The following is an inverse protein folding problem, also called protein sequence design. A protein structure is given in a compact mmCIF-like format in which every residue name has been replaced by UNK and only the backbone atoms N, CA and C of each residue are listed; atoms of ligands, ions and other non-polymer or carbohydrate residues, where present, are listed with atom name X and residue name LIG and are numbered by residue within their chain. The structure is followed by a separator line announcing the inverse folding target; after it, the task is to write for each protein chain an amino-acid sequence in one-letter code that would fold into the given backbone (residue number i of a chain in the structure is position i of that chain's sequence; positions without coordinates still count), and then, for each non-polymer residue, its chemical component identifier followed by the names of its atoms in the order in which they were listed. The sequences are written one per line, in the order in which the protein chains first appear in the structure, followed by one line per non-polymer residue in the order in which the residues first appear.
data_IF_803058545966
#
_entry.id   IF_803058545966
#
_cell.length_a   1.000
_cell.length_b   1.000
_cell.length_c   1.000
_cell.angle_alpha   90.00
_cell.angle_beta   90.00
_cell.angle_gamma   90.00
#
_symmetry.space_group_name_H-M   'P 1'
#
loop_
_entity.id
_entity.type
_entity.pdbx_description
1 polymer ?
#
# COMPACT_ATOMS: atom_id res chain seq x y z
N UNK A 1 30.33 26.47 8.49
CA UNK A 1 31.36 26.40 7.71
C UNK A 1 32.07 25.43 7.26
N UNK A 2 31.38 24.68 6.06
CA UNK A 2 31.85 23.39 5.63
C UNK A 2 32.04 23.55 3.91
N UNK A 3 33.24 22.65 3.44
CA UNK A 3 33.69 23.15 2.64
C UNK A 3 33.10 22.65 1.56
N UNK A 4 33.26 23.38 0.33
CA UNK A 4 32.70 22.68 -1.21
C UNK A 4 33.03 21.46 -1.09
N UNK A 5 32.69 20.12 -1.31
CA UNK A 5 32.94 18.58 -2.01
C UNK A 5 32.07 19.13 -3.49
N UNK A 6 33.13 20.04 -4.38
CA UNK A 6 33.31 19.52 -5.66
C UNK A 6 32.87 18.09 -5.95
N UNK A 7 31.60 17.18 -5.51
CA UNK A 7 31.49 15.96 -6.15
C UNK A 7 32.16 15.92 -7.41
N UNK A 8 33.33 14.74 -7.87
CA UNK A 8 32.80 14.45 -8.48
C UNK A 8 31.96 13.75 -9.48
N UNK A 9 32.08 15.09 -10.62
CA UNK A 9 30.96 14.20 -11.49
C UNK A 9 31.23 12.99 -12.04
N UNK A 10 30.68 11.56 -12.21
CA UNK A 10 30.69 10.43 -12.52
C UNK A 10 30.82 10.37 -13.88
N UNK A 11 32.12 9.80 -14.87
CA UNK A 11 32.12 10.06 -16.25
C UNK A 11 31.45 10.04 -17.12
N UNK A 12 29.99 9.23 -16.59
CA UNK A 12 28.88 8.75 -17.22
C UNK A 12 27.84 10.45 -17.55
N UNK A 13 28.20 11.05 -16.72
CA UNK A 13 27.49 12.47 -17.19
C UNK A 13 27.76 13.48 -17.34
N UNK A 14 28.78 13.27 -17.75
CA UNK A 14 30.12 14.57 -18.52
C UNK A 14 29.33 15.13 -19.51
N UNK A 15 29.69 15.81 -20.41
CA UNK A 15 28.95 16.72 -21.43
C UNK A 15 29.99 15.89 -22.60
N UNK A 16 31.43 15.82 -22.08
CA UNK A 16 31.98 15.28 -22.93
C UNK A 16 32.04 13.87 -23.92
N UNK A 17 31.10 12.82 -23.17
CA UNK A 17 30.68 11.44 -23.96
C UNK A 17 29.60 12.28 -25.35
N UNK A 18 29.05 13.13 -24.93
CA UNK A 18 28.09 13.74 -26.31
C UNK A 18 29.18 13.89 -27.61
N UNK A 19 30.39 13.73 -27.49
CA UNK A 19 31.42 13.73 -28.45
C UNK A 19 31.29 12.44 -29.32
N UNK A 20 30.74 11.40 -28.33
CA UNK A 20 31.10 9.70 -29.08
C UNK A 20 29.61 9.54 -29.79
N UNK A 21 29.07 10.43 -29.89
CA UNK A 21 27.44 10.48 -30.71
C UNK A 21 27.98 10.62 -32.29
N UNK A 22 27.38 10.41 -33.51
CA UNK A 22 27.33 10.90 -34.63
C UNK A 22 26.96 12.42 -34.50
N UNK A 23 27.56 13.07 -35.87
CA UNK A 23 27.77 14.21 -35.63
C UNK A 23 25.84 15.38 -35.88
N UNK A 24 25.13 14.61 -36.18
CA UNK A 24 24.12 15.06 -36.59
C UNK A 24 23.54 15.44 -35.14
N UNK A 25 23.23 13.86 -34.18
CA UNK A 25 22.53 13.78 -32.66
C UNK A 25 23.75 14.57 -32.10
N UNK A 26 25.06 14.82 -32.25
CA UNK A 26 25.87 15.88 -31.16
C UNK A 26 25.45 16.73 -31.39
N UNK A 27 25.07 17.30 -32.63
CA UNK A 27 25.19 18.88 -32.51
C UNK A 27 23.48 18.82 -31.60
N UNK A 28 22.32 18.17 -31.78
CA UNK A 28 21.32 18.38 -31.58
C UNK A 28 20.74 17.78 -29.59
N UNK A 29 21.92 16.84 -29.31
CA UNK A 29 22.71 16.78 -27.96
C UNK A 29 22.68 17.69 -26.95
N UNK A 30 24.23 18.65 -27.95
CA UNK A 30 24.74 19.91 -27.14
C UNK A 30 23.62 20.78 -27.17
N UNK A 31 22.72 21.29 -28.08
CA UNK A 31 22.27 22.03 -27.83
C UNK A 31 20.89 21.81 -27.14
N UNK A 32 20.41 20.72 -26.65
CA UNK A 32 19.41 20.12 -25.89
C UNK A 32 20.38 20.06 -24.30
N UNK A 33 21.27 20.07 -24.38
CA UNK A 33 21.73 20.01 -23.06
C UNK A 33 22.41 21.42 -22.50
N UNK A 34 22.42 22.39 -23.62
CA UNK A 34 22.49 23.76 -23.53
C UNK A 34 20.85 24.34 -22.78
N UNK A 35 19.52 23.98 -22.67
CA UNK A 35 18.15 24.32 -22.53
C UNK A 35 17.38 24.72 -23.66
N UNK A 36 18.21 24.04 -24.67
CA UNK A 36 17.17 24.13 -25.89
C UNK A 36 15.93 22.59 -25.64
N UNK A 37 15.00 23.24 -25.74
CA UNK A 37 13.63 22.69 -26.17
C UNK A 37 13.19 21.50 -26.95
N UNK A 38 13.46 22.85 -28.01
CA UNK A 38 13.27 21.96 -29.49
C UNK A 38 14.13 20.75 -30.44
N UNK A 39 15.19 21.03 -29.17
CA UNK A 39 16.20 20.07 -29.41
C UNK A 39 16.10 18.67 -28.97
N UNK A 40 15.86 18.85 -27.80
CA UNK A 40 15.53 17.75 -26.49
C UNK A 40 14.54 16.82 -27.62
N UNK A 41 13.03 17.64 -27.43
CA UNK A 41 12.39 16.77 -28.02
C UNK A 41 12.35 15.99 -29.46
N UNK A 42 13.29 16.55 -30.50
CA UNK A 42 13.96 15.81 -31.58
C UNK A 42 14.85 14.86 -31.08
N UNK A 43 15.40 14.63 -29.62
CA UNK A 43 15.98 13.18 -29.44
C UNK A 43 15.30 12.21 -28.62
N UNK A 44 14.12 12.85 -28.34
CA UNK A 44 12.77 11.61 -27.76
C UNK A 44 12.75 10.28 -29.14
N UNK A 45 12.80 10.68 -30.00
CA UNK A 45 13.27 9.14 -31.33
C UNK A 45 14.20 8.52 -30.87
N UNK A 46 15.68 9.24 -31.38
CA UNK A 46 16.72 8.88 -31.53
C UNK A 46 17.34 8.27 -30.11
N UNK A 47 16.84 8.47 -28.76
CA UNK A 47 16.49 7.89 -27.37
C UNK A 47 16.46 6.50 -27.15
N UNK A 48 15.21 6.74 -27.50
CA UNK A 48 14.31 5.10 -27.80
C UNK A 48 14.53 4.19 -29.01
N UNK A 49 15.04 4.88 -29.62
CA UNK A 49 15.09 3.63 -31.10
C UNK A 49 16.35 3.72 -31.18
N UNK A 50 17.83 4.05 -30.00
CA UNK A 50 18.99 3.47 -29.97
C UNK A 50 19.00 2.38 -29.13
N UNK A 51 20.71 1.85 -29.90
CA UNK A 51 21.04 0.19 -29.76
C UNK A 51 20.71 0.66 -27.64
N UNK A 52 20.66 -0.50 -27.12
CA UNK A 52 21.21 -0.27 -25.61
C UNK A 52 22.42 0.45 -24.94
N UNK A 53 23.25 0.09 -26.20
CA UNK A 53 25.36 0.27 -26.16
C UNK A 53 25.40 1.58 -25.94
N UNK A 54 24.25 2.67 -26.80
CA UNK A 54 23.92 3.95 -27.39
C UNK A 54 23.66 4.82 -26.12
N UNK A 55 22.55 4.05 -25.56
CA UNK A 55 21.54 4.97 -24.52
C UNK A 55 22.29 5.73 -23.69
N UNK A 56 23.61 5.30 -22.98
CA UNK A 56 23.48 6.03 -22.12
C UNK A 56 24.82 7.08 -22.50
N UNK A 57 25.10 7.61 -23.87
CA UNK A 57 25.56 8.58 -24.27
C UNK A 57 24.72 9.88 -24.21
N UNK A 58 23.20 9.51 -24.53
CA UNK A 58 22.20 10.65 -23.93
C UNK A 58 22.11 11.12 -22.79
N UNK A 59 22.69 10.49 -21.62
CA UNK A 59 22.24 10.30 -20.51
C UNK A 59 22.79 11.79 -19.59
N UNK A 60 23.73 12.33 -20.15
CA UNK A 60 24.76 14.07 -19.82
C UNK A 60 23.58 14.62 -20.23
N UNK A 61 22.66 14.48 -21.37
CA UNK A 61 21.48 15.53 -21.86
C UNK A 61 20.77 15.73 -21.04
N UNK A 62 20.06 14.69 -20.29
CA UNK A 62 18.71 14.43 -19.05
C UNK A 62 19.66 14.84 -17.81
N UNK A 63 20.78 15.11 -17.29
CA UNK A 63 21.66 15.26 -16.52
C UNK A 63 21.63 16.75 -16.50
N UNK A 64 21.95 17.41 -17.24
CA UNK A 64 21.84 18.79 -17.21
C UNK A 64 20.62 19.44 -17.35
N UNK A 65 19.77 19.06 -17.89
CA UNK A 65 18.24 19.38 -18.02
C UNK A 65 17.57 19.39 -16.63
N UNK A 66 18.23 18.48 -15.45
CA UNK A 66 17.58 18.10 -14.75
C UNK A 66 18.15 18.95 -13.00
N UNK A 67 19.10 19.96 -13.59
CA UNK A 67 20.01 20.70 -12.16
C UNK A 67 18.93 21.36 -11.59
N UNK A 68 19.01 21.56 -10.57
CA UNK A 68 18.06 22.04 -9.21
C UNK A 68 17.85 23.34 -9.63
N UNK A 69 19.69 23.86 -9.79
CA UNK A 69 20.40 25.10 -10.18
C UNK A 69 18.99 26.07 -11.08
N UNK A 70 18.25 25.42 -12.17
CA UNK A 70 17.17 25.46 -12.76
C UNK A 70 16.28 25.71 -13.14
N UNK A 71 15.85 25.10 -11.52
CA UNK A 71 14.28 25.29 -11.37
C UNK A 71 13.97 26.70 -11.33
N UNK A 72 12.67 27.37 -11.24
CA UNK A 72 12.06 29.30 -11.28
C UNK A 72 11.47 28.94 -10.17
N UNK A 73 11.74 30.26 -9.73
CA UNK A 73 11.07 30.68 -8.28
C UNK A 73 10.18 30.48 -7.97
N UNK A 74 9.60 29.89 -6.74
CA UNK A 74 7.92 29.80 -6.89
C UNK A 74 6.85 31.01 -7.18
N UNK A 75 7.71 31.69 -6.94
CA UNK A 75 7.11 33.22 -7.01
C UNK A 75 6.41 33.66 -8.53
N UNK A 76 7.63 32.62 -9.70
CA UNK A 76 6.87 32.28 -11.03
C UNK A 76 6.50 31.59 -11.82
N UNK A 77 5.92 30.78 -10.42
CA UNK A 77 5.22 29.52 -10.59
C UNK A 77 3.77 29.68 -10.13
N UNK A 78 4.11 30.69 -9.38
CA UNK A 78 2.37 30.74 -8.51
C UNK A 78 1.41 31.60 -9.53
N UNK A 79 1.97 31.96 -10.45
CA UNK A 79 0.80 32.80 -11.23
C UNK A 79 0.05 31.93 -12.19
N UNK A 80 -0.97 32.75 -12.36
CA UNK A 80 -2.06 31.87 -13.30
C UNK A 80 -1.61 31.57 -14.96
N UNK A 81 -0.61 32.46 -15.56
CA UNK A 81 0.32 32.27 -16.42
C UNK A 81 2.05 32.46 -16.47
N UNK A 82 2.62 31.10 -16.40
CA UNK A 82 3.92 31.18 -16.46
C UNK A 82 4.31 31.92 -17.52
N UNK A 83 5.30 32.38 -17.28
CA UNK A 83 6.35 32.84 -18.67
C UNK A 83 6.79 32.13 -19.45
N UNK A 84 7.02 31.87 -20.79
CA UNK A 84 7.14 31.30 -21.68
C UNK A 84 8.31 30.21 -21.15
N UNK A 85 9.52 31.23 -20.67
CA UNK A 85 10.64 30.80 -20.28
C UNK A 85 10.59 29.84 -19.17
N UNK A 86 9.49 29.99 -18.31
CA UNK A 86 9.49 29.02 -17.22
C UNK A 86 8.42 27.80 -17.76
N UNK A 87 7.34 27.95 -17.87
CA UNK A 87 7.07 27.07 -18.66
C UNK A 87 8.03 26.10 -19.98
N UNK A 88 8.77 26.45 -20.72
CA UNK A 88 10.16 25.97 -21.67
C UNK A 88 10.52 24.84 -20.66
N UNK A 89 11.29 25.63 -19.26
CA UNK A 89 11.72 24.80 -18.27
C UNK A 89 11.24 23.60 -18.15
N UNK A 90 10.16 23.67 -17.13
CA UNK A 90 9.07 23.23 -17.10
C UNK A 90 9.10 21.48 -17.96
N UNK A 91 8.54 21.96 -18.88
CA UNK A 91 8.64 20.82 -19.75
C UNK A 91 9.55 20.39 -20.31
N UNK A 92 10.98 21.13 -20.07
CA UNK A 92 12.49 20.33 -20.75
C UNK A 92 12.52 19.37 -19.48
N UNK A 93 12.33 19.68 -18.36
CA UNK A 93 12.55 19.13 -17.20
C UNK A 93 11.20 17.69 -17.12
N UNK A 94 10.18 18.49 -18.02
CA UNK A 94 9.03 16.76 -18.01
C UNK A 94 9.52 15.98 -18.88
N UNK A 95 10.12 16.38 -20.27
CA UNK A 95 10.52 15.85 -21.34
C UNK A 95 11.92 14.58 -20.69
N UNK A 96 12.90 15.34 -20.32
CA UNK A 96 14.16 14.94 -19.57
C UNK A 96 13.60 13.60 -18.73
N UNK A 97 12.45 13.91 -18.00
CA UNK A 97 12.12 12.71 -16.96
C UNK A 97 11.48 11.85 -17.45
N UNK A 98 10.60 11.70 -18.58
CA UNK A 98 10.00 10.79 -19.76
C UNK A 98 10.79 10.27 -20.53
N UNK A 99 11.96 10.72 -21.16
CA UNK A 99 13.26 10.43 -21.90
C UNK A 99 13.88 9.15 -20.85
N UNK A 100 14.55 9.09 -19.38
CA UNK A 100 14.90 8.11 -18.69
C UNK A 100 13.81 6.71 -18.71
N UNK A 101 12.72 6.88 -19.64
CA UNK A 101 12.01 6.02 -19.61
C UNK A 101 12.57 4.86 -20.39
N UNK A 102 13.45 5.17 -21.45
CA UNK A 102 14.14 4.05 -22.27
C UNK A 102 15.36 3.81 -21.72
N UNK A 103 15.71 3.83 -19.88
CA UNK A 103 16.70 3.03 -19.82
C UNK A 103 16.00 2.13 -18.97
N UNK A 104 16.66 0.99 -19.18
CA UNK A 104 15.96 -0.32 -18.47
C UNK A 104 17.04 -0.29 -17.07
N UNK A 105 18.19 -0.42 -17.11
CA UNK A 105 18.89 0.07 -15.70
C UNK A 105 20.07 1.47 -16.19
N UNK A 106 20.40 2.07 -14.89
CA UNK A 106 21.61 2.45 -14.62
C UNK A 106 22.77 2.14 -13.91
N UNK A 107 23.90 2.66 -14.41
CA UNK A 107 25.11 2.27 -13.01
C UNK A 107 24.55 2.49 -11.79
N UNK A 108 24.75 1.11 -10.89
CA UNK A 108 24.20 1.86 -9.20
C UNK A 108 25.07 2.87 -8.61
N UNK A 109 26.21 3.45 -9.04
CA UNK A 109 26.42 4.75 -8.76
C UNK A 109 25.84 5.82 -9.07
N UNK A 110 25.52 5.98 -10.49
CA UNK A 110 24.68 7.02 -10.74
C UNK A 110 23.63 7.26 -10.03
N UNK A 111 22.70 6.36 -9.53
CA UNK A 111 21.79 6.52 -9.06
C UNK A 111 21.28 7.69 -7.87
N UNK A 112 22.39 7.40 -6.62
CA UNK A 112 22.82 8.49 -6.28
C UNK A 112 23.36 10.01 -6.10
N UNK A 113 23.60 9.89 -7.51
CA UNK A 113 24.10 11.65 -8.25
C UNK A 113 22.36 11.96 -8.50
N UNK A 114 22.05 10.91 -9.50
CA UNK A 114 20.50 11.51 -10.43
C UNK A 114 19.59 11.57 -9.43
N UNK A 115 18.98 10.70 -8.06
CA UNK A 115 18.44 10.57 -7.35
C UNK A 115 17.46 11.80 -6.70
N UNK A 116 19.11 12.69 -6.47
CA UNK A 116 18.00 14.04 -5.67
C UNK A 116 17.59 15.23 -6.91
N UNK A 117 18.24 14.64 -7.95
CA UNK A 117 17.79 16.13 -8.72
C UNK A 117 16.66 15.19 -9.23
N UNK A 118 16.30 14.20 -9.92
CA UNK A 118 14.92 13.96 -10.18
C UNK A 118 13.71 14.11 -9.73
N UNK A 119 14.12 13.67 -7.82
CA UNK A 119 13.13 13.91 -6.87
C UNK A 119 12.60 15.48 -6.86
N UNK A 120 13.61 16.53 -6.99
CA UNK A 120 13.43 17.91 -7.01
C UNK A 120 12.33 18.18 -7.82
N UNK A 121 12.65 17.93 -9.13
CA UNK A 121 11.85 18.08 -10.49
C UNK A 121 10.34 17.08 -10.14
N UNK A 122 10.44 16.14 -9.72
CA UNK A 122 8.92 15.42 -9.03
C UNK A 122 8.11 15.99 -8.57
N UNK A 123 8.75 16.86 -6.99
CA UNK A 123 7.97 17.87 -6.18
C UNK A 123 7.70 18.72 -6.75
N UNK A 124 7.93 19.56 -7.86
CA UNK A 124 7.78 20.28 -8.33
C UNK A 124 7.09 20.45 -9.42
N UNK A 125 7.18 19.54 -10.50
CA UNK A 125 6.16 19.00 -11.24
C UNK A 125 4.69 18.29 -11.18
N UNK A 126 4.97 17.98 -9.63
CA UNK A 126 3.33 17.21 -8.97
C UNK A 126 3.16 18.77 -8.33
N UNK A 127 3.25 19.73 -8.00
CA UNK A 127 2.97 20.62 -7.41
C UNK A 127 2.60 21.48 -8.29
N UNK A 128 2.97 21.93 -9.34
CA UNK A 128 2.99 22.98 -10.52
C UNK A 128 2.46 22.24 -11.97
N UNK A 129 1.95 21.33 -11.87
CA UNK A 129 1.83 20.64 -12.99
C UNK A 129 0.26 20.93 -14.05
N UNK A 130 -0.03 21.84 -13.50
CA UNK A 130 -1.07 23.08 -14.23
C UNK A 130 -0.13 24.32 -15.56
N UNK A 131 0.98 24.45 -14.64
CA UNK A 131 1.49 24.89 -15.40
C UNK A 131 2.25 24.26 -17.26
N UNK A 132 2.08 22.78 -16.87
CA UNK A 132 1.94 22.50 -18.25
C UNK A 132 1.08 22.66 -19.16
N UNK A 133 1.05 23.34 -20.12
CA UNK A 133 -0.16 23.92 -20.71
C UNK A 133 0.02 22.75 -22.16
N UNK A 134 -0.34 21.42 -21.87
CA UNK A 134 -1.09 20.67 -22.75
C UNK A 134 -2.11 21.17 -23.62
N UNK A 135 -2.17 20.92 -24.57
CA UNK A 135 -3.81 21.54 -25.02
C UNK A 135 -4.67 20.81 -24.78
N UNK A 136 -5.23 19.71 -23.70
CA UNK A 136 -5.92 19.12 -23.76
C UNK A 136 -6.10 19.39 -21.78
N UNK A 137 -7.25 19.83 -22.09
CA UNK A 137 -8.04 20.62 -20.44
C UNK A 137 -7.97 19.46 -19.73
N UNK A 138 -7.45 17.61 -19.70
CA UNK A 138 -7.27 16.65 -18.84
C UNK A 138 -6.31 16.93 -17.27
N UNK A 139 -5.35 18.05 -17.84
CA UNK A 139 -3.91 18.07 -16.59
C UNK A 139 -4.45 19.09 -15.61
N UNK A 140 -6.00 19.45 -15.91
CA UNK A 140 -6.33 20.09 -14.54
C UNK A 140 -7.15 19.74 -13.77
N UNK A 141 -7.48 18.35 -14.14
CA UNK A 141 -8.70 17.00 -13.07
C UNK A 141 -7.56 16.40 -12.64
N UNK A 142 -8.14 16.04 -11.55
CA UNK A 142 -8.09 15.07 -10.69
C UNK A 142 -7.29 13.51 -11.31
N UNK A 143 -7.80 13.32 -12.40
CA UNK A 143 -7.53 11.95 -13.31
C UNK A 143 -5.91 12.81 -13.76
N UNK A 144 -5.51 13.71 -14.06
CA UNK A 144 -4.68 14.72 -14.64
C UNK A 144 -3.10 14.19 -14.23
N UNK A 145 -3.62 14.86 -12.70
CA UNK A 145 -2.50 15.12 -11.73
C UNK A 145 -1.94 13.48 -11.17
N UNK A 146 -4.02 12.70 -11.07
CA UNK A 146 -2.76 11.24 -10.84
C UNK A 146 -2.21 10.09 -12.11
N UNK A 147 -2.07 10.50 -13.03
CA UNK A 147 -2.01 10.21 -14.03
C UNK A 147 0.11 10.71 -14.32
N UNK A 148 0.15 12.38 -13.95
CA UNK A 148 1.43 12.28 -13.65
C UNK A 148 2.15 11.68 -12.58
N UNK A 149 1.00 11.59 -11.35
CA UNK A 149 2.18 11.01 -10.20
C UNK A 149 2.41 9.77 -10.30
N UNK A 150 1.84 9.00 -11.34
CA UNK A 150 1.99 7.52 -11.61
C UNK A 150 2.93 7.45 -12.39
N UNK A 151 3.05 8.34 -13.87
CA UNK A 151 4.59 8.40 -14.46
C UNK A 151 5.51 8.75 -13.41
N UNK A 152 5.54 9.93 -12.74
CA UNK A 152 6.85 9.99 -12.01
C UNK A 152 7.17 9.11 -11.04
N UNK A 153 6.28 8.13 -10.68
CA UNK A 153 6.72 7.13 -9.24
C UNK A 153 6.77 5.53 -9.70
N UNK A 154 6.72 5.91 -11.88
CA UNK A 154 6.96 4.50 -12.94
C UNK A 154 8.24 4.96 -12.71
N UNK A 155 8.85 5.66 -12.43
CA UNK A 155 10.62 5.99 -12.46
C UNK A 155 11.28 5.19 -11.32
N UNK A 156 11.04 5.22 -9.80
CA UNK A 156 11.24 4.50 -9.05
C UNK A 156 11.43 2.82 -9.09
N UNK A 157 10.64 2.50 -10.21
CA UNK A 157 9.97 1.29 -10.34
C UNK A 157 11.20 1.03 -12.10
N UNK A 158 12.49 1.64 -11.76
CA UNK A 158 13.90 1.27 -12.64
C UNK A 158 14.65 0.79 -11.90
N UNK A 159 14.32 1.37 -10.44
CA UNK A 159 15.56 1.28 -9.66
C UNK A 159 15.33 -0.48 -9.36
N UNK A 160 14.51 -1.75 -9.24
CA UNK A 160 14.01 -2.50 -9.34
C UNK A 160 14.94 -3.62 -8.96
N UNK A 161 16.18 -3.72 -9.22
CA UNK A 161 17.09 -4.79 -9.15
C UNK A 161 18.56 -3.95 -7.96
N UNK A 162 18.20 -2.99 -7.69
CA UNK A 162 18.96 -2.26 -7.26
C UNK A 162 18.89 -1.99 -5.72
N UNK A 163 19.64 -2.76 -4.85
CA UNK A 163 18.54 -2.40 -3.10
C UNK A 163 19.14 -0.94 -2.80
N UNK A 164 20.08 -0.92 -2.73
CA UNK A 164 20.92 0.67 -2.41
C UNK A 164 20.25 1.80 -3.34
N UNK A 165 19.45 1.90 -4.02
CA UNK A 165 18.75 2.56 -4.51
C UNK A 165 17.57 2.44 -4.19
N UNK A 166 16.76 1.47 -3.70
CA UNK A 166 15.58 1.46 -3.55
C UNK A 166 15.68 2.09 -1.77
N UNK A 167 16.97 1.37 -1.24
CA UNK A 167 16.87 2.28 0.25
C UNK A 167 17.22 3.75 0.36
N UNK A 168 17.95 4.68 -0.69
CA UNK A 168 17.88 6.00 -0.71
C UNK A 168 16.34 6.60 -1.50
N UNK A 169 15.81 5.82 -2.01
CA UNK A 169 14.53 5.97 -2.51
C UNK A 169 13.38 6.44 -1.11
N UNK A 170 13.36 5.29 -0.45
CA UNK A 170 12.26 5.12 0.87
C UNK A 170 13.16 5.78 1.96
N UNK A 171 14.14 5.91 1.88
CA UNK A 171 14.70 7.12 2.80
C UNK A 171 14.33 8.97 2.10
N UNK A 172 14.02 8.92 1.16
CA UNK A 172 13.48 10.02 0.73
C UNK A 172 12.84 11.05 1.01
N UNK A 173 12.43 12.09 1.79
CA UNK A 173 10.84 12.60 2.25
C UNK A 173 10.47 13.01 1.58
N UNK A 174 8.87 12.87 1.28
CA UNK A 174 8.01 13.41 0.45
C UNK A 174 7.84 12.15 -0.43
N UNK A 175 8.63 11.44 -0.50
CA UNK A 175 8.35 10.22 -1.70
C UNK A 175 6.66 9.22 -1.00
N UNK A 176 6.94 9.05 0.44
CA UNK A 176 5.38 8.01 1.21
C UNK A 176 4.37 8.74 1.23
N UNK A 177 4.71 9.89 1.33
CA UNK A 177 3.35 11.05 0.77
C UNK A 177 2.77 11.12 -0.39
N UNK A 178 3.60 11.11 -1.39
CA UNK A 178 3.15 10.91 -2.60
C UNK A 178 2.16 9.69 -3.15
N UNK A 179 3.28 8.76 -2.63
CA UNK A 179 2.35 6.75 -2.46
C UNK A 179 1.19 6.91 -2.19
N UNK A 180 1.12 7.60 -1.24
CA UNK A 180 -0.05 7.60 -0.31
C UNK A 180 -1.22 7.97 -0.64
N UNK A 181 -0.96 9.34 -1.23
CA UNK A 181 -1.60 9.64 -2.22
C UNK A 181 -2.50 9.15 -3.40
N UNK A 182 -1.45 8.31 -4.07
CA UNK A 182 -2.09 7.80 -4.97
C UNK A 182 -2.66 6.84 -4.92
N UNK A 183 -2.11 6.11 -3.89
CA UNK A 183 -2.94 4.99 -2.98
C UNK A 183 -4.10 5.07 -2.59
N UNK A 184 -4.90 6.35 -2.21
CA UNK A 184 -6.17 6.55 -2.03
C UNK A 184 -6.85 6.96 -3.03
N UNK A 185 -6.23 7.20 -4.28
CA UNK A 185 -6.99 7.50 -5.62
C UNK A 185 -6.91 6.13 -6.26
N UNK A 186 -6.13 5.41 -5.91
CA UNK A 186 -6.45 4.00 -6.50
C UNK A 186 -7.79 3.33 -5.89
N UNK A 187 -8.03 3.56 -4.43
CA UNK A 187 -8.69 2.76 -3.79
C UNK A 187 -10.38 3.42 -4.19
N UNK A 188 -10.35 4.88 -4.08
CA UNK A 188 -10.83 5.95 -4.53
C UNK A 188 -11.98 5.51 -5.60
N UNK A 189 -11.20 5.22 -6.77
CA UNK A 189 -11.68 5.04 -8.40
C UNK A 189 -12.08 3.68 -8.53
N UNK A 190 -11.82 2.30 -7.68
CA UNK A 190 -11.57 0.93 -8.34
C UNK A 190 -10.47 0.58 -9.19
N UNK A 191 -9.10 1.49 -8.98
CA UNK A 191 -8.22 1.04 -10.46
C UNK A 191 -7.70 -0.02 -10.19
N UNK A 192 -7.53 -0.72 -9.12
CA UNK A 192 -6.60 -2.05 -8.64
C UNK A 192 -7.68 -3.21 -9.60
N UNK A 193 -9.00 -3.16 -9.27
CA UNK A 193 -9.33 -4.09 -10.41
C UNK A 193 -9.58 -3.88 -11.67
N UNK A 194 -8.96 -2.78 -12.40
CA UNK A 194 -8.83 -2.60 -13.60
C UNK A 194 -7.27 -2.98 -13.99
N UNK A 195 -6.57 -3.13 -13.00
CA UNK A 195 -5.37 -3.40 -13.56
C UNK A 195 -4.06 -2.08 -13.85
N UNK A 196 -4.57 -1.06 -13.07
CA UNK A 196 -4.05 -0.09 -13.59
C UNK A 196 -2.40 0.34 -12.63
N UNK A 197 -1.82 0.68 -13.50
CA UNK A 197 0.12 0.47 -13.49
C UNK A 197 0.30 1.22 -12.51
N UNK A 198 -0.77 2.17 -12.09
CA UNK A 198 -0.11 2.73 -10.67
C UNK A 198 0.17 1.83 -9.36
N UNK A 199 -1.03 1.17 -9.34
CA UNK A 199 -1.48 -0.06 -8.43
C UNK A 199 -0.36 -0.40 -7.60
N UNK A 200 0.30 -1.10 -9.01
CA UNK A 200 1.95 -1.85 -8.83
C UNK A 200 2.83 -1.29 -8.10
N UNK A 201 2.82 0.43 -8.60
CA UNK A 201 3.82 0.88 -7.84
C UNK A 201 3.43 1.29 -6.02
N UNK A 202 1.76 1.44 -5.72
CA UNK A 202 1.82 1.46 -4.70
C UNK A 202 2.32 0.27 -3.93
N UNK A 203 2.03 -1.21 -3.91
CA UNK A 203 2.15 -2.31 -3.63
C UNK A 203 3.43 -2.70 -3.38
N UNK A 204 4.55 -1.78 -4.36
CA UNK A 204 5.80 -2.61 -4.21
C UNK A 204 6.21 -1.48 -2.86
N UNK A 205 6.14 -0.24 -3.05
CA UNK A 205 6.67 0.72 -1.81
C UNK A 205 6.06 0.65 -0.52
N UNK A 206 4.69 0.02 -0.53
CA UNK A 206 4.46 -0.47 0.91
C UNK A 206 4.90 -1.46 1.43
N UNK A 207 5.37 -2.40 0.74
CA UNK A 207 5.80 -3.63 1.37
C UNK A 207 7.22 -3.32 1.34
N UNK A 208 7.72 -1.87 1.12
CA UNK A 208 9.06 -2.16 2.07
C UNK A 208 9.62 -1.40 3.08
N UNK A 209 11.01 -1.41 3.63
CA UNK A 209 10.93 -0.94 4.62
C UNK A 209 10.40 0.21 5.43
N UNK A 210 9.88 -0.27 6.22
CA UNK A 210 8.86 0.86 7.44
C UNK A 210 9.52 1.63 8.23
N UNK A 211 9.47 3.05 8.61
CA UNK A 211 10.06 3.54 9.62
C UNK A 211 8.60 4.27 9.83
N UNK A 212 9.07 4.85 11.14
CA UNK A 212 8.23 5.97 12.23
C UNK A 212 7.76 7.72 11.28
N UNK A 213 9.46 7.59 10.53
CA UNK A 213 8.52 8.64 9.28
C UNK A 213 7.81 8.53 8.10
N UNK A 214 7.81 7.22 7.69
CA UNK A 214 7.66 6.96 6.74
C UNK A 214 6.36 6.76 7.16
N UNK A 215 5.70 6.04 8.28
CA UNK A 215 4.41 6.29 8.63
C UNK A 215 3.57 7.21 8.76
N UNK A 216 4.64 8.35 9.67
CA UNK A 216 4.09 9.94 9.79
C UNK A 216 3.68 10.42 8.22
N UNK A 217 4.39 10.78 7.40
CA UNK A 217 4.17 10.77 6.40
C UNK A 217 2.89 10.34 5.60
N UNK A 218 2.59 9.19 5.43
CA UNK A 218 1.54 8.72 4.86
C UNK A 218 0.24 8.94 5.17
N UNK A 219 -0.19 9.31 7.05
CA UNK A 219 -0.51 9.66 7.93
C UNK A 219 -1.42 10.77 7.57
N UNK A 220 -0.09 12.21 7.09
CA UNK A 220 -0.11 13.55 6.88
C UNK A 220 -0.81 13.64 5.74
N UNK A 221 -0.45 12.75 5.00
CA UNK A 221 -0.65 12.83 2.85
C UNK A 221 -2.56 12.27 3.13
N UNK A 222 -2.68 11.53 3.86
CA UNK A 222 -3.95 11.22 4.19
C UNK A 222 -4.65 11.92 4.41
N UNK A 223 -4.66 13.14 5.50
CA UNK A 223 -5.82 13.77 6.41
C UNK A 223 -5.23 13.80 7.99
N UNK A 224 -4.39 13.34 7.74
CA UNK A 224 -3.43 13.77 9.08
C UNK A 224 -3.62 12.76 10.46
N UNK A 225 -4.66 11.82 10.29
CA UNK A 225 -4.93 10.86 11.62
C UNK A 225 -4.65 9.57 11.07
N UNK A 226 -4.19 8.89 12.39
CA UNK A 226 -4.44 6.98 11.55
C UNK A 226 -5.61 6.86 11.55
N UNK A 227 -6.75 7.38 11.75
CA UNK A 227 -8.37 6.97 11.35
C UNK A 227 -8.44 7.05 9.59
N UNK A 228 -7.75 7.52 9.05
CA UNK A 228 -7.90 8.04 7.66
C UNK A 228 -7.09 6.94 7.09
N UNK A 229 -5.62 6.15 7.46
CA UNK A 229 -4.90 5.35 7.31
C UNK A 229 -5.63 3.51 7.19
N UNK A 230 -6.42 3.70 8.50
CA UNK A 230 -7.36 2.82 8.81
C UNK A 230 -8.49 2.43 7.86
N UNK A 231 -8.52 3.39 7.57
CA UNK A 231 -10.15 3.27 6.81
C UNK A 231 -9.71 3.06 5.23
N UNK A 232 -8.63 3.71 4.62
CA UNK A 232 -7.60 3.16 3.14
C UNK A 232 -7.74 2.23 3.22
N UNK A 233 -6.94 1.43 4.44
CA UNK A 233 -6.41 0.07 4.28
C UNK A 233 -7.37 -0.66 4.16
N UNK A 234 -8.30 -0.68 4.98
CA UNK A 234 -9.95 -1.46 4.91
C UNK A 234 -10.71 -1.15 3.94
N UNK A 235 -10.76 -0.64 3.37
CA UNK A 235 -11.19 -0.17 1.69
C UNK A 235 -10.59 -0.67 0.99
N UNK A 236 -9.52 -0.62 0.93
CA UNK A 236 -8.76 -1.58 -0.15
C UNK A 236 -8.68 -3.14 0.26
N UNK A 237 -8.49 -3.74 1.24
CA UNK A 237 -8.73 -4.99 1.99
C UNK A 237 -9.97 -4.99 1.26
N UNK A 238 -11.42 -4.49 0.83
CA UNK A 238 -12.63 -5.22 0.80
C UNK A 238 -12.63 -5.21 -0.99
N UNK A 239 -11.87 -4.52 -1.29
CA UNK A 239 -12.02 -4.88 -2.45
C UNK A 239 -11.88 -6.59 -3.31
N UNK A 240 -10.79 -6.99 -2.24
CA UNK A 240 -10.17 -8.51 -2.43
C UNK A 240 -11.65 -9.49 -2.21
N UNK A 241 -12.07 -8.42 -0.76
CA UNK A 241 -13.45 -9.31 0.18
C UNK A 241 -14.55 -9.65 -1.03
N UNK A 242 -15.05 -8.69 -1.57
CA UNK A 242 -16.15 -8.39 -2.56
C UNK A 242 -15.67 -9.35 -3.83
N UNK A 243 -14.58 -9.76 -4.33
CA UNK A 243 -14.73 -9.97 -5.60
C UNK A 243 -13.78 -11.52 -5.86
N UNK A 244 -14.19 -12.85 -5.33
CA UNK A 244 -13.17 -13.97 -5.49
C UNK A 244 -12.28 -13.97 -6.43
N UNK A 245 -12.89 -14.02 -7.65
CA UNK A 245 -12.16 -13.63 -9.07
C UNK A 245 -11.28 -12.81 -9.40
N UNK A 246 -11.46 -11.93 -9.09
CA UNK A 246 -10.20 -10.42 -8.65
C UNK A 246 -9.10 -10.43 -7.76
N UNK A 247 -9.24 -11.40 -6.55
CA UNK A 247 -8.29 -11.66 -5.66
C UNK A 247 -7.26 -12.24 -6.76
N UNK A 248 -7.27 -13.32 -7.32
CA UNK A 248 -6.09 -14.07 -7.78
C UNK A 248 -4.96 -12.43 -8.28
N UNK A 249 -5.70 -11.56 -9.36
CA UNK A 249 -4.77 -10.52 -9.55
C UNK A 249 -4.21 -9.56 -8.79
N UNK A 250 -5.09 -9.48 -7.92
CA UNK A 250 -4.89 -8.20 -6.20
C UNK A 250 -3.49 -9.29 -5.51
N UNK A 251 -3.97 -10.15 -5.50
CA UNK A 251 -2.89 -11.55 -4.40
C UNK A 251 -1.66 -10.59 -4.41
N UNK A 252 -0.86 -9.66 -5.02
CA UNK A 252 0.95 -8.88 -4.64
C UNK A 252 0.36 -7.38 -3.80
N UNK A 253 -1.15 -7.02 -4.10
CA UNK A 253 -1.78 -5.94 -3.81
C UNK A 253 -1.95 -5.72 -2.22
N UNK A 254 -3.09 -6.77 -2.26
CA UNK A 254 -3.16 -7.76 -1.07
C UNK A 254 -2.12 -7.62 0.07
N UNK A 255 -0.90 -8.18 -0.02
CA UNK A 255 0.28 -8.94 0.07
C UNK A 255 0.66 -7.37 1.08
N UNK A 256 0.75 -6.24 -0.19
CA UNK A 256 1.59 -5.23 0.56
C UNK A 256 1.21 -4.69 1.45
N UNK A 257 -0.31 -4.63 1.73
CA UNK A 257 -1.17 -4.01 2.05
C UNK A 257 -1.10 -4.75 3.81
N UNK A 258 -1.17 -6.19 3.60
CA UNK A 258 -1.40 -6.73 5.00
C UNK A 258 0.37 -6.76 5.34
N UNK A 259 1.97 -7.04 4.84
CA UNK A 259 2.49 -6.65 5.29
C UNK A 259 2.90 -5.23 5.96
N UNK A 260 2.64 -4.01 5.46
CA UNK A 260 2.30 -2.94 5.94
C UNK A 260 1.63 -2.62 7.14
N UNK A 261 0.79 -3.32 7.17
CA UNK A 261 0.12 -3.18 8.79
C UNK A 261 0.63 -4.22 9.15
N UNK A 262 1.27 -5.31 9.44
CA UNK A 262 1.77 -6.41 10.05
C UNK A 262 3.29 -5.22 10.50
N UNK A 263 4.06 -5.20 10.06
CA UNK A 263 5.22 -4.80 10.10
C UNK A 263 5.32 -3.01 11.10
N UNK A 264 4.13 -2.24 10.44
CA UNK A 264 4.19 -1.05 11.32
C UNK A 264 3.11 -1.54 12.64
N UNK A 265 2.16 -2.81 12.44
CA UNK A 265 1.94 -2.64 14.06
C UNK A 265 2.82 -3.48 14.60
N UNK A 266 3.94 -4.33 14.23
CA UNK A 266 5.02 -5.03 15.44
C UNK A 266 6.13 -3.74 15.67
N UNK A 267 6.25 -2.96 15.06
CA UNK A 267 7.27 -1.90 14.99
C UNK A 267 5.90 -0.83 16.48
N UNK A 268 5.49 -0.64 17.16
CA UNK A 268 3.91 -0.02 17.60
C UNK A 268 3.99 1.43 17.04
N UNK A 269 3.94 1.53 15.69
CA UNK A 269 3.72 2.34 14.75
C UNK A 269 2.59 2.82 14.61
N UNK A 270 1.24 1.87 14.95
CA UNK A 270 -0.05 1.90 14.41
C UNK A 270 -0.88 1.86 15.77
N UNK A 271 -1.85 2.92 16.11
CA UNK A 271 -2.86 3.38 17.29
C UNK A 271 -3.96 1.88 16.71
N UNK A 272 -3.93 1.20 17.67
CA UNK A 272 -5.25 -0.22 17.57
C UNK A 272 -6.52 0.05 17.08
N UNK A 273 -6.64 1.60 18.30
CA UNK A 273 -7.78 1.77 18.26
C UNK A 273 -9.22 2.50 17.01
N UNK A 274 -8.06 3.46 16.37
CA UNK A 274 -8.07 4.15 14.81
C UNK A 274 -8.84 2.75 14.12
N UNK A 275 -7.91 1.40 13.74
CA UNK A 275 -8.02 0.38 13.23
C UNK A 275 -9.16 -0.42 13.50
N UNK A 276 -9.32 -0.47 15.20
CA UNK A 276 -10.58 -1.39 15.28
C UNK A 276 -12.23 -0.58 14.72
N UNK A 277 -12.07 0.86 15.26
CA UNK A 277 -13.44 1.47 14.59
C UNK A 277 -13.41 1.46 13.53
N UNK A 278 -12.62 0.79 12.56
CA UNK A 278 -12.43 1.02 11.26
C UNK A 278 -13.18 -0.84 10.35
N UNK A 279 -13.06 -0.95 11.24
CA UNK A 279 -13.58 -2.24 11.21
C UNK A 279 -12.43 -3.47 10.44
N UNK A 280 -11.28 -3.10 10.67
CA UNK A 280 -10.30 -3.75 10.11
C UNK A 280 -10.63 -5.81 10.96
N UNK A 281 -10.86 -5.61 11.49
CA UNK A 281 -10.63 -7.44 12.05
C UNK A 281 -11.77 -8.21 11.24
N UNK A 282 -12.95 -7.15 10.92
CA UNK A 282 -14.41 -7.50 9.94
C UNK A 282 -13.86 -7.41 8.30
N UNK A 283 -12.86 -6.84 8.38
CA UNK A 283 -12.68 -6.71 7.02
C UNK A 283 -11.69 -7.84 6.82
N UNK A 284 -10.51 -8.31 7.71
CA UNK A 284 -9.53 -9.28 7.47
C UNK A 284 -10.33 -10.56 7.86
N UNK A 285 -11.23 -10.68 8.43
CA UNK A 285 -11.90 -12.39 8.31
C UNK A 285 -12.81 -12.55 7.31
N UNK A 286 -12.91 -11.47 6.34
CA UNK A 286 -13.93 -11.33 5.35
C UNK A 286 -12.88 -11.54 3.78
N UNK A 287 -11.53 -11.22 4.09
CA UNK A 287 -10.69 -11.07 3.21
C UNK A 287 -9.63 -12.46 3.30
N UNK A 288 -9.50 -13.09 4.64
CA UNK A 288 -9.71 -14.40 5.15
C UNK A 288 -10.02 -15.35 4.49
N UNK A 289 -11.91 -15.39 4.41
CA UNK A 289 -12.44 -16.24 3.44
C UNK A 289 -12.57 -16.19 2.35
N UNK A 290 -11.65 -15.40 1.77
CA UNK A 290 -11.75 -14.74 0.11
C UNK A 290 -10.38 -15.63 -0.20
N UNK A 291 -9.44 -15.76 0.88
CA UNK A 291 -8.02 -16.25 0.13
C UNK A 291 -8.29 -17.74 0.13
N UNK A 292 -8.95 -18.33 1.50
CA UNK A 292 -8.46 -19.92 1.37
C UNK A 292 -9.14 -20.72 0.52
N UNK A 293 -10.04 -19.93 -0.64
CA UNK A 293 -10.82 -20.34 -1.60
C UNK A 293 -9.90 -20.57 -3.06
N UNK A 294 -8.57 -19.46 -2.61
CA UNK A 294 -7.56 -19.37 -3.61
C UNK A 294 -6.73 -20.99 -3.31
N UNK A 295 -6.49 -21.51 -4.27
CA UNK A 295 -5.34 -22.65 -3.95
C UNK A 295 -4.00 -22.42 -4.39
N UNK A 296 -3.06 -22.06 -3.72
CA UNK A 296 -1.43 -22.00 -3.46
C UNK A 296 -1.16 -21.42 -2.08
N UNK A 297 0.42 -21.87 -2.21
CA UNK A 297 1.39 -21.59 -0.99
C UNK A 297 1.27 -20.41 -0.75
N UNK A 298 1.05 -18.69 -1.46
CA UNK A 298 1.25 -18.01 -1.01
C UNK A 298 -0.21 -17.03 -0.33
N UNK A 299 -0.67 -17.61 -0.77
CA UNK A 299 -2.62 -17.53 0.37
C UNK A 299 -2.57 -18.18 1.73
N UNK A 300 -2.02 -18.98 1.98
CA UNK A 300 -1.07 -19.74 3.14
C UNK A 300 -0.11 -18.45 4.41
N UNK A 301 0.58 -18.05 2.97
CA UNK A 301 1.16 -16.74 4.19
C UNK A 301 0.62 -15.74 4.55
N UNK A 302 -0.53 -15.25 3.15
CA UNK A 302 -1.32 -14.17 3.69
C UNK A 302 -2.27 -14.49 4.48
N UNK A 303 -2.93 -15.44 4.58
CA UNK A 303 -3.58 -16.20 5.70
C UNK A 303 -3.15 -15.81 7.18
N UNK A 304 -1.68 -15.82 7.63
CA UNK A 304 -1.12 -15.86 8.01
C UNK A 304 -0.92 -14.55 9.20
N UNK A 305 -0.47 -13.57 8.35
CA UNK A 305 -0.34 -12.24 8.24
C UNK A 305 -1.44 -11.67 8.54
N UNK A 306 -2.92 -12.18 7.97
CA UNK A 306 -3.98 -11.61 8.23
C UNK A 306 -4.46 -11.86 9.78
N UNK A 307 -4.00 -13.50 9.90
CA UNK A 307 -4.32 -13.90 11.18
C UNK A 307 -4.02 -12.72 13.04
N UNK A 308 -2.55 -12.57 12.71
CA UNK A 308 -1.45 -12.50 13.11
C UNK A 308 -2.00 -10.57 13.49
N UNK A 309 -2.37 -9.99 12.50
CA UNK A 309 -3.25 -8.56 12.48
C UNK A 309 -4.63 -8.72 13.38
N UNK A 310 -5.03 -9.84 13.26
CA UNK A 310 -6.71 -9.67 13.99
C UNK A 310 -6.25 -10.22 15.62
N UNK A 311 -5.04 -10.87 16.52
CA UNK A 311 -4.56 -11.02 17.15
C UNK A 311 -4.44 -9.97 17.67
N UNK A 312 -3.32 -9.02 16.94
CA UNK A 312 -2.47 -7.89 17.44
C UNK A 312 -3.68 -6.67 17.97
N UNK A 313 -4.83 -6.46 16.97
CA UNK A 313 -6.04 -5.97 17.51
C UNK A 313 -6.66 -6.19 19.09
N UNK A 314 -6.47 -7.83 18.96
CA UNK A 314 -7.53 -8.24 19.76
C UNK A 314 -6.60 -8.56 21.20
N UNK A 315 -5.15 -8.56 21.09
CA UNK A 315 -4.48 -8.64 22.19
C UNK A 315 -4.32 -7.57 23.54
N UNK A 316 -5.29 -7.22 24.27
CA UNK A 316 -5.34 -6.55 25.04
C UNK A 316 -5.22 -6.92 26.63
N UNK A 317 -4.84 -6.62 27.34
CA UNK A 317 -5.17 -7.14 28.90
C UNK A 317 -5.97 -7.12 29.31
N UNK A 318 -7.52 -6.82 28.95
CA UNK A 318 -8.49 -6.87 29.42
C UNK A 318 -9.48 -7.74 27.79
N UNK A 319 -9.21 -8.84 27.60
CA UNK A 319 -9.85 -9.64 26.72
C UNK A 319 -11.26 -9.40 27.09
N UNK A 320 -12.08 -9.35 28.23
CA UNK A 320 -13.15 -9.74 28.60
C UNK A 320 -14.38 -8.59 27.51
N UNK A 321 -13.99 -7.27 27.80
CA UNK A 321 -14.83 -6.51 27.15
C UNK A 321 -14.69 -5.90 25.23
N UNK A 322 -14.06 -7.22 24.92
CA UNK A 322 -13.70 -6.70 23.46
C UNK A 322 -13.94 -8.02 22.52
N UNK A 323 -14.13 -9.25 23.38
CA UNK A 323 -14.49 -10.52 22.52
C UNK A 323 -15.69 -10.54 22.21
N UNK A 324 -17.10 -9.66 22.70
CA UNK A 324 -18.31 -9.56 21.73
C UNK A 324 -18.81 -9.14 20.61
N UNK A 325 -17.25 -7.67 19.94
CA UNK A 325 -16.95 -6.73 19.15
C UNK A 325 -16.17 -7.83 18.51
N UNK A 326 -15.57 -8.66 18.57
CA UNK A 326 -14.26 -9.81 17.81
C UNK A 326 -15.23 -10.81 17.15
N UNK A 327 -16.07 -11.15 18.02
CA UNK A 327 -17.12 -12.28 18.04
C UNK A 327 -18.19 -11.59 16.32
N UNK A 328 -18.09 -10.74 16.84
CA UNK A 328 -19.60 -10.21 16.03
C UNK A 328 -18.57 -9.10 14.39
N UNK A 329 -17.41 -9.31 14.50
CA UNK A 329 -16.35 -8.80 13.55
C UNK A 329 -16.00 -9.75 12.83
N UNK A 330 -16.43 -11.24 12.94
CA UNK A 330 -15.76 -12.58 12.30
C UNK A 330 -14.69 -13.25 12.79
N UNK A 331 -14.35 -13.42 14.02
CA UNK A 331 -13.07 -14.11 14.83
C UNK A 331 -13.18 -15.28 14.42
N UNK A 332 -14.74 -15.70 14.68
CA UNK A 332 -14.47 -17.78 14.13
C UNK A 332 -14.30 -17.92 12.86
N UNK A 333 -14.72 -17.00 12.18
CA UNK A 333 -14.52 -17.10 10.62
C UNK A 333 -13.36 -17.07 10.37
N UNK A 334 -12.62 -15.96 10.40
CA UNK A 334 -11.05 -15.76 10.51
C UNK A 334 -10.15 -16.67 10.74
N UNK A 335 -10.62 -17.51 11.70
CA UNK A 335 -9.86 -18.69 12.76
C UNK A 335 -9.77 -19.83 11.92
N UNK A 336 -11.40 -20.08 11.34
CA UNK A 336 -11.64 -21.38 10.75
C UNK A 336 -10.68 -21.64 9.29
N UNK A 337 -11.15 -20.17 8.52
CA UNK A 337 -10.22 -20.02 7.23
C UNK A 337 -8.74 -20.08 7.67
N UNK A 338 -7.71 -19.52 8.62
CA UNK A 338 -6.47 -19.45 8.59
C UNK A 338 -6.22 -20.98 9.19
N UNK A 339 -6.98 -21.56 10.22
CA UNK A 339 -6.95 -23.35 10.43
C UNK A 339 -6.78 -24.03 9.12
N UNK A 340 -7.37 -23.78 8.51
CA UNK A 340 -7.41 -24.55 6.70
C UNK A 340 -5.83 -25.02 6.46
N UNK A 341 -5.19 -23.97 6.52
CA UNK A 341 -4.08 -24.23 5.88
C UNK A 341 -2.70 -24.70 6.61
N UNK A 342 -2.51 -24.96 7.83
CA UNK A 342 -1.65 -25.97 8.70
C UNK A 342 -0.13 -25.16 8.62
N UNK A 343 -0.15 -24.07 9.59
CA UNK A 343 1.07 -23.25 9.92
C UNK A 343 1.41 -23.60 11.47
N UNK A 344 2.68 -24.10 11.54
CA UNK A 344 2.97 -24.37 13.05
C UNK A 344 3.04 -23.88 13.80
N UNK A 345 2.91 -22.27 13.69
CA UNK A 345 3.19 -21.08 14.57
C UNK A 345 1.54 -20.89 14.88
N UNK A 346 -0.02 -21.29 14.25
CA UNK A 346 -1.28 -21.05 14.42
C UNK A 346 -1.56 -21.67 15.38
N UNK A 347 -0.95 -23.19 15.77
CA UNK A 347 -1.54 -24.18 16.81
C UNK A 347 -1.27 -23.20 18.31
N UNK A 348 0.09 -22.49 18.66
CA UNK A 348 0.12 -21.76 20.05
C UNK A 348 -1.00 -20.59 20.19
N UNK A 349 -1.21 -19.80 19.15
CA UNK A 349 -2.53 -18.60 19.30
C UNK A 349 -3.72 -18.90 19.01
N UNK A 350 -3.82 -20.17 18.33
CA UNK A 350 -5.35 -20.68 18.33
C UNK A 350 -5.44 -21.38 19.46
N UNK A 351 -4.75 -21.99 20.47
CA UNK A 351 -4.75 -22.69 21.66
C UNK A 351 -4.87 -21.46 22.71
N UNK A 352 -3.99 -20.29 22.49
CA UNK A 352 -4.97 -18.96 23.35
C UNK A 352 -6.06 -18.40 23.00
N UNK A 353 -6.85 -18.60 22.08
CA UNK A 353 -7.73 -17.70 21.55
C UNK A 353 -9.23 -18.89 22.08
N UNK A 354 -8.66 -19.99 21.70
CA UNK A 354 -10.15 -21.62 21.59
C UNK A 354 -10.24 -21.70 23.12
N UNK A 355 -9.09 -21.87 23.39
CA UNK A 355 -8.61 -22.95 24.84
C UNK A 355 -9.00 -21.68 25.80
N UNK A 356 -7.52 -20.73 25.96
CA UNK A 356 -8.09 -19.89 27.15
C UNK A 356 -8.62 -18.67 27.07
N UNK A 357 -8.70 -17.79 25.91
CA UNK A 357 -9.85 -16.65 26.36
C UNK A 357 -11.15 -16.62 25.71
N UNK A 358 -11.41 -17.66 24.72
CA UNK A 358 -12.91 -17.67 24.76
C UNK A 358 -13.78 -18.40 25.93
N UNK A 359 -13.51 -19.69 25.67
CA UNK A 359 -14.01 -20.13 26.87
C UNK A 359 -14.55 -20.06 28.22
N UNK A 360 -13.65 -19.39 29.22
CA UNK A 360 -14.54 -18.17 29.94
C UNK A 360 -15.16 -16.88 29.70
N UNK A 361 -15.38 -16.54 28.54
CA UNK A 361 -16.29 -15.42 28.19
C UNK A 361 -17.82 -15.82 27.82
N UNK A 362 -17.95 -17.41 27.80
CA UNK A 362 -18.86 -18.37 27.33
C UNK A 362 -20.33 -17.92 28.62
N UNK A 363 -19.92 -17.56 29.69
CA UNK A 363 -20.56 -17.46 30.56
C UNK A 363 -21.40 -15.82 30.24
N UNK A 364 -20.92 -15.15 29.73
CA UNK A 364 -22.11 -13.81 29.12
C UNK A 364 -22.69 -13.75 28.13
N UNK A 365 -23.96 -13.97 28.28
CA UNK A 365 -25.06 -14.17 27.74
C UNK A 365 -24.93 -13.42 25.82
N UNK A 366 -24.47 -12.04 25.90
CA UNK A 366 -24.07 -11.56 24.83
C UNK A 366 -22.90 -11.86 24.17
N UNK A 367 -22.00 -12.92 24.65
CA UNK A 367 -21.11 -13.47 23.77
C UNK A 367 -21.44 -14.60 23.69
N UNK A 368 -22.38 -15.68 24.29
CA UNK A 368 -23.21 -16.75 23.80
C UNK A 368 -23.59 -17.06 22.80
N UNK A 369 -24.63 -16.04 22.93
CA UNK A 369 -25.55 -15.46 21.41
C UNK A 369 -24.68 -15.37 20.15
N UNK A 370 -23.43 -14.65 20.17
CA UNK A 370 -23.04 -14.59 19.15
C UNK A 370 -22.22 -15.46 18.51
N UNK A 371 -21.36 -15.88 19.74
CA UNK A 371 -20.64 -17.73 19.08
C UNK A 371 -21.76 -18.72 18.56
N UNK A 372 -23.13 -18.29 19.23
CA UNK A 372 -24.05 -19.44 18.48
C UNK A 372 -24.73 -18.86 16.94
N UNK A 373 -24.58 -17.69 17.18
CA UNK A 373 -24.72 -17.44 15.51
C UNK A 373 -23.46 -17.73 14.30
N UNK A 374 -22.65 -17.37 15.02
CA UNK A 374 -21.16 -17.96 14.15
C UNK A 374 -20.87 -19.36 14.02
N UNK A 375 -21.18 -19.88 14.95
CA UNK A 375 -20.70 -21.08 15.17
C UNK A 375 -21.59 -22.21 13.30
N UNK A 376 -23.00 -21.73 13.81
CA UNK A 376 -24.03 -21.88 12.41
C UNK A 376 -23.15 -21.64 10.95
N UNK A 377 -22.68 -20.40 11.08
CA UNK A 377 -22.06 -20.31 9.73
C UNK A 377 -20.25 -21.20 9.78
N UNK A 378 -19.36 -21.61 10.59
CA UNK A 378 -18.39 -22.26 10.30
C UNK A 378 -18.71 -23.64 10.73
N UNK A 379 -19.35 -24.63 11.30
CA UNK A 379 -19.54 -25.15 12.36
C UNK A 379 -19.09 -26.91 11.44
N UNK A 380 -19.66 -26.88 9.97
CA UNK A 380 -18.93 -27.86 8.91
C UNK A 380 -17.68 -28.07 8.23
N UNK A 381 -16.76 -26.68 8.81
CA UNK A 381 -15.39 -26.59 8.04
C UNK A 381 -14.34 -27.78 9.16
N UNK A 382 -13.64 -28.46 8.03
CA UNK A 382 -12.59 -29.82 8.18
C UNK A 382 -11.48 -29.04 8.29
N UNK A 383 -11.11 -28.93 9.84
CA UNK A 383 -9.53 -28.71 10.44
C UNK A 383 -9.12 -29.57 9.88
N UNK A 384 -7.68 -29.21 9.70
CA UNK A 384 -7.00 -30.05 9.08
C UNK A 384 -5.82 -30.03 10.52
N UNK A 385 -4.93 -31.06 10.53
CA UNK A 385 -4.01 -31.04 12.26
C UNK A 385 -5.27 -31.80 13.29
N UNK A 386 -4.23 -32.38 14.39
CA UNK A 386 -4.73 -33.06 14.97
C UNK A 386 -5.04 -32.28 16.11
N UNK A 387 -4.32 -31.24 16.56
CA UNK A 387 -4.44 -30.78 17.88
C UNK A 387 -5.39 -29.35 17.63
N UNK A 388 -5.33 -28.59 16.48
CA UNK A 388 -5.96 -27.42 16.03
C UNK A 388 -7.83 -28.16 15.99
N UNK A 389 -7.75 -29.01 15.41
CA UNK A 389 -9.24 -29.57 15.03
C UNK A 389 -9.83 -30.22 16.40
N UNK A 390 -9.14 -30.75 17.87
CA UNK A 390 -9.25 -31.34 19.08
C UNK A 390 -9.42 -29.85 19.85
N UNK A 391 -8.55 -29.07 19.57
CA UNK A 391 -9.09 -28.03 20.45
C UNK A 391 -10.35 -27.30 19.88
N UNK A 392 -10.70 -27.20 18.45
CA UNK A 392 -11.70 -26.99 18.01
C UNK A 392 -13.11 -27.11 18.13
N UNK A 393 -12.77 -28.97 18.30
CA UNK A 393 -13.97 -30.14 18.75
C UNK A 393 -14.32 -29.34 20.12
N UNK A 394 -13.57 -29.34 21.04
CA UNK A 394 -13.57 -29.14 22.61
C UNK A 394 -14.05 -27.59 22.48
N UNK A 395 -13.60 -27.04 21.93
CA UNK A 395 -14.89 -25.61 22.22
C UNK A 395 -16.16 -25.67 21.35
N UNK A 396 -16.27 -26.24 20.59
CA UNK A 396 -17.58 -26.54 20.06
C UNK A 396 -18.51 -26.86 21.00
N UNK A 397 -17.82 -27.82 21.36
CA UNK A 397 -18.96 -29.09 22.51
C UNK A 397 -18.87 -28.02 23.59
N UNK A 398 -17.76 -27.44 24.05
CA UNK A 398 -18.56 -26.39 25.72
C UNK A 398 -19.22 -25.27 25.36
N UNK A 399 -19.27 -24.56 23.69
CA UNK A 399 -20.09 -23.42 23.43
C UNK A 399 -21.74 -24.39 23.23
N UNK A 400 -21.80 -25.33 22.72
CA UNK A 400 -22.93 -26.01 22.35
C UNK A 400 -23.83 -26.22 23.93
N UNK A 401 -22.94 -26.78 25.10
CA UNK A 401 -23.69 -26.84 26.52
C UNK A 401 -23.90 -26.06 26.65
N UNK A 402 -22.97 -24.71 26.80
CA UNK A 402 -23.26 -23.24 26.96
C UNK A 402 -24.53 -22.68 26.53
N UNK A 403 -24.76 -22.75 25.04
CA UNK A 403 -25.65 -22.32 24.45
C UNK A 403 -27.21 -23.36 24.98
N UNK A 404 -27.08 -24.72 25.22
CA UNK A 404 -28.88 -25.40 25.59
C UNK A 404 -29.29 -24.85 26.63
N UNK A 405 -27.85 -24.65 27.66
CA UNK A 405 -27.97 -23.96 29.26
C UNK A 405 -29.04 -22.79 28.89
N UNK A 406 -28.91 -21.73 27.93
CA UNK A 406 -29.33 -20.46 28.23
C UNK A 406 -30.98 -20.84 27.03
N UNK A 407 -30.94 -21.54 26.00
CA UNK A 407 -32.50 -22.06 25.84
C UNK A 407 -33.00 -22.59 26.94
N UNK A 408 -32.51 -23.30 27.95
CA UNK A 408 -33.51 -23.33 29.51
C UNK A 408 -33.88 -22.24 29.66
N UNK A 409 -32.79 -21.82 30.14
CA UNK A 409 -33.49 -20.57 31.27
C UNK A 409 -34.08 -19.52 30.51
N UNK A 410 -33.99 -19.07 29.09
CA UNK A 410 -35.28 -18.45 28.40
C UNK A 410 -36.47 -18.80 28.24
N UNK A 411 -36.49 -20.41 27.98
CA UNK A 411 -37.75 -20.90 27.82
C UNK A 411 -38.66 -20.65 29.36
N UNK A 412 -37.62 -21.15 30.24
CA UNK A 412 -38.20 -20.78 31.86
C UNK A 412 -38.60 -19.68 32.14
N UNK A 413 -37.84 -18.23 31.73
CA UNK A 413 -38.38 -17.15 31.81
C UNK A 413 -39.58 -16.87 31.18
N UNK A 414 -40.01 -17.47 30.25
CA UNK A 414 -41.05 -17.12 28.94
C UNK A 414 -42.06 -17.61 29.99
N UNK A 415 -42.07 -18.80 30.39
CA UNK A 415 -43.29 -19.61 31.16
C UNK A 415 -43.76 -18.77 32.40
N UNK A 416 -42.59 -17.92 33.21
CA UNK A 416 -42.67 -17.15 34.62
C UNK A 416 -43.49 -15.99 34.03
N UNK A 417 -42.81 -15.31 32.76
CA UNK A 417 -43.73 -13.92 31.97
C UNK A 417 -45.14 -14.50 31.99
N UNK A 418 -45.32 -15.54 31.20
CA UNK A 418 -46.68 -15.95 30.91
C UNK A 418 -47.67 -15.92 32.13
N UNK A 419 -47.23 -16.40 32.91
CA UNK A 419 -48.50 -17.21 34.12
C UNK A 419 -48.26 -15.53 34.93
N UNK A 420 -47.58 -14.38 35.33
CA UNK A 420 -47.60 -13.19 35.65
C UNK A 420 -48.41 -12.51 35.19
N UNK A 421 -48.37 -12.51 33.75
CA UNK A 421 -49.58 -12.03 32.95
C UNK A 421 -50.92 -12.55 32.83
N UNK A 422 -50.99 -13.55 33.85
CA UNK A 422 -52.13 -14.35 33.71
C UNK A 422 -52.74 -14.34 35.18
N UNK A 423 -51.68 -13.59 36.31
CA UNK A 423 -52.15 -13.21 37.54
C UNK A 423 -52.84 -12.37 37.60
N UNK A 424 -52.35 -11.06 36.57
CA UNK A 424 -52.75 -9.52 36.78
C UNK A 424 -54.03 -9.21 35.63
N UNK A 425 -54.95 -10.15 35.36
CA UNK A 425 -56.39 -10.15 34.72
C UNK A 425 -57.68 -10.51 35.23
#
# INVERSE_FOLDING_TARGET
MALPVATLIHPDLHLDKLSRLPPDLRRIAKLAAGGSYESLLRLERPVRESPKIRRPLFLPVFFANLDPATIPDPDDLDTNEPSPAVSSTLMRAFVSLQALESYDELAPELYSIFWPRVWQWIEVLDTYHFCLKSKSSSHKTEAGQYANRVHFLQKVLWFRENEQALELIYATYGVWMMVAQLWRYCVKHNLFERGFAGCRVVGRFIGGSITAANVAEIVDALGGTQMDLANLAVKHLQLVSRNPLVATTLLPDVYAVLQFLASAARQGLLLRGPFEAAGLVRTLADTADALRRIPGSDAAHLLQVAWNLILWVATRNVLWSWVPSLLRAGLLRAAVACAGHSVAAQTMDFQRVFTLALPPALVYIRVLQRVGRALREVRTANLHGSTIANEWTAFVALAEERLEVLKFFESQKRVTKGTCSYECL
#
